data_IF_063838599920
#
_entry.id   IF_063838599920
#
_cell.length_a   1.000
_cell.length_b   1.000
_cell.length_c   1.000
_cell.angle_alpha   90.00
_cell.angle_beta   90.00
_cell.angle_gamma   90.00
#
_symmetry.space_group_name_H-M   'P 1'
#
loop_
_entity.id
_entity.type
_entity.pdbx_description
1 polymer ?
#
# COMPACT_ATOMS: atom_id res chain seq x y z
N UNK A 1 31.43 19.07 42.15
CA UNK A 1 30.91 19.89 41.39
C UNK A 1 29.49 19.72 41.54
N UNK A 2 29.02 21.08 42.11
CA UNK A 2 27.45 20.94 42.51
C UNK A 2 26.79 21.32 41.17
N UNK A 3 25.58 20.74 40.77
CA UNK A 3 24.43 21.78 40.47
C UNK A 3 22.60 21.14 41.30
N UNK A 4 22.54 22.08 42.34
CA UNK A 4 21.36 22.17 42.99
C UNK A 4 20.43 22.57 41.90
N UNK A 5 19.08 21.22 41.59
CA UNK A 5 18.13 21.60 40.90
C UNK A 5 16.97 21.06 41.94
N UNK A 6 16.42 22.39 43.07
CA UNK A 6 15.42 22.55 43.20
C UNK A 6 14.00 21.69 42.36
N UNK A 7 13.45 21.14 42.07
CA UNK A 7 12.14 20.47 41.25
C UNK A 7 11.33 19.51 42.03
N UNK A 8 10.18 20.16 42.97
CA UNK A 8 9.30 19.95 43.13
C UNK A 8 8.43 18.96 42.17
N UNK A 9 8.65 17.83 41.73
CA UNK A 9 7.84 17.48 40.98
C UNK A 9 6.60 16.85 41.36
N UNK A 10 5.24 18.11 41.33
CA UNK A 10 3.72 17.45 41.07
C UNK A 10 3.19 16.60 39.93
N UNK A 11 3.16 15.34 40.29
CA UNK A 11 2.93 14.39 39.03
C UNK A 11 1.50 14.77 39.39
N UNK A 12 0.57 15.57 38.73
CA UNK A 12 -0.71 15.77 38.59
C UNK A 12 -1.26 14.12 38.24
N UNK A 13 -2.10 13.43 38.91
CA UNK A 13 -3.13 12.21 38.76
C UNK A 13 -3.83 12.38 37.65
N UNK A 14 -3.34 11.41 36.80
CA UNK A 14 -4.54 10.85 35.40
C UNK A 14 -5.26 12.31 34.97
N UNK A 15 -4.94 13.13 34.79
CA UNK A 15 -5.51 14.15 34.05
C UNK A 15 -6.41 13.20 32.68
N UNK A 16 -7.73 13.89 32.33
CA UNK A 16 -8.53 13.30 31.68
C UNK A 16 -7.16 13.39 30.09
N UNK A 17 -7.34 12.86 29.12
CA UNK A 17 -6.60 12.91 28.07
C UNK A 17 -7.38 14.02 27.12
N UNK A 18 -8.50 14.51 27.19
CA UNK A 18 -9.15 15.21 26.92
C UNK A 18 -9.01 17.09 26.87
N UNK A 19 -8.38 16.84 28.31
CA UNK A 19 -7.80 18.24 28.81
C UNK A 19 -6.82 18.77 28.05
N UNK A 20 -5.65 18.19 27.42
CA UNK A 20 -5.00 18.90 26.37
C UNK A 20 -5.73 19.46 25.07
N UNK A 21 -7.09 19.16 24.35
CA UNK A 21 -7.79 19.46 23.44
C UNK A 21 -8.91 20.42 23.55
N UNK A 22 -8.59 21.10 25.33
CA UNK A 22 -9.68 22.22 25.60
C UNK A 22 -9.53 23.26 25.40
N UNK A 23 -10.41 23.89 24.54
CA UNK A 23 -10.65 25.10 24.03
C UNK A 23 -11.82 26.27 24.71
N UNK A 24 -11.11 27.45 25.07
CA UNK A 24 -11.98 28.20 26.42
C UNK A 24 -12.32 27.08 27.48
N UNK A 25 -11.40 26.50 28.22
CA UNK A 25 -12.10 24.89 29.27
C UNK A 25 -13.22 24.20 29.01
N UNK A 26 -13.95 24.10 27.85
CA UNK A 26 -14.78 23.34 27.08
C UNK A 26 -14.27 22.09 26.60
N UNK A 27 -14.43 20.97 27.29
CA UNK A 27 -13.59 19.36 27.03
C UNK A 27 -13.93 19.19 25.51
N UNK A 28 -14.03 18.43 24.12
CA UNK A 28 -14.21 18.38 23.18
C UNK A 28 -15.16 16.93 23.25
N UNK A 29 -15.98 16.48 23.45
CA UNK A 29 -16.96 15.76 23.40
C UNK A 29 -16.48 14.28 23.02
N UNK A 30 -15.67 14.18 21.50
CA UNK A 30 -14.68 13.39 20.35
C UNK A 30 -13.23 14.03 20.53
N UNK A 31 -12.58 13.96 20.30
CA UNK A 31 -11.45 13.88 19.73
C UNK A 31 -10.93 13.19 18.63
N UNK A 32 -10.85 13.06 17.75
CA UNK A 32 -9.39 12.11 16.54
C UNK A 32 -8.26 12.71 16.38
N UNK A 33 -7.50 12.50 17.22
CA UNK A 33 -5.68 13.18 17.03
C UNK A 33 -5.25 11.96 16.22
N UNK A 34 -4.95 12.51 14.90
CA UNK A 34 -4.39 11.27 13.66
C UNK A 34 -3.29 11.49 13.90
N UNK A 35 -2.41 12.90 14.47
CA UNK A 35 -0.84 12.59 14.77
C UNK A 35 0.04 11.71 15.95
N UNK A 36 -1.24 11.70 16.88
CA UNK A 36 -0.88 10.85 18.00
C UNK A 36 -1.56 9.20 17.98
N UNK A 37 -2.32 9.09 17.06
CA UNK A 37 -3.11 8.20 16.56
C UNK A 37 -4.22 7.54 18.07
N UNK A 38 -4.29 8.70 18.12
CA UNK A 38 -5.37 9.11 19.58
C UNK A 38 -7.01 9.33 19.31
N UNK A 39 -7.94 8.32 19.71
CA UNK A 39 -9.07 8.57 19.70
C UNK A 39 -9.73 8.57 20.52
N UNK A 40 -10.23 9.68 21.28
CA UNK A 40 -11.42 9.54 22.44
C UNK A 40 -12.38 8.57 23.26
N UNK A 41 -12.89 8.20 22.19
CA UNK A 41 -13.71 7.40 21.93
C UNK A 41 -13.75 6.23 20.59
N UNK A 42 -14.33 4.71 21.22
CA UNK A 42 -13.92 3.70 20.44
C UNK A 42 -14.36 4.12 18.68
N UNK A 43 -13.84 3.89 18.05
CA UNK A 43 -14.50 3.91 16.47
C UNK A 43 -14.67 2.70 16.24
N UNK A 44 -15.83 2.08 16.08
CA UNK A 44 -15.92 0.69 15.44
C UNK A 44 -15.56 0.60 13.89
N UNK A 45 -14.40 0.49 14.10
CA UNK A 45 -13.91 -0.29 12.98
C UNK A 45 -14.50 -1.40 12.08
N UNK A 46 -14.98 -1.84 11.38
CA UNK A 46 -15.58 -3.22 10.63
C UNK A 46 -15.00 -3.37 8.78
N UNK A 47 -14.28 -4.51 8.87
CA UNK A 47 -13.48 -4.92 7.77
C UNK A 47 -13.30 -6.44 7.56
N UNK A 48 -13.73 -6.99 6.94
CA UNK A 48 -13.71 -8.32 7.26
C UNK A 48 -12.10 -9.16 6.98
N UNK A 49 -11.19 -8.73 6.64
CA UNK A 49 -10.14 -9.17 6.01
C UNK A 49 -8.86 -7.71 6.78
N UNK A 50 -7.65 -8.86 6.53
CA UNK A 50 -6.39 -7.74 6.71
C UNK A 50 -6.39 -6.81 5.72
N UNK A 51 -5.76 -5.75 5.72
CA UNK A 51 -5.37 -4.43 4.36
C UNK A 51 -3.92 -4.06 4.52
N UNK A 52 -3.99 -3.18 3.91
CA UNK A 52 -2.21 -3.02 3.68
C UNK A 52 -2.40 -1.06 3.68
N UNK A 53 -1.56 -0.55 4.30
CA UNK A 53 -0.90 1.33 4.36
C UNK A 53 0.45 1.00 3.91
N UNK A 54 0.41 2.52 3.92
CA UNK A 54 1.85 2.59 4.02
C UNK A 54 2.40 3.57 5.19
N UNK A 55 3.37 3.14 5.66
CA UNK A 55 4.14 3.90 7.03
C UNK A 55 4.95 5.18 6.70
N UNK A 56 5.28 5.89 7.56
CA UNK A 56 5.58 6.90 7.18
C UNK A 56 7.19 7.13 6.80
N UNK A 57 7.40 6.37 6.07
CA UNK A 57 8.86 5.89 5.57
C UNK A 57 8.48 5.46 4.31
N UNK A 58 7.49 5.20 3.98
CA UNK A 58 6.78 4.90 2.24
C UNK A 58 7.05 3.06 2.59
N UNK A 59 7.05 2.42 3.49
CA UNK A 59 7.03 0.68 3.16
C UNK A 59 5.46 0.27 3.32
N UNK A 60 5.48 -0.48 3.35
CA UNK A 60 3.98 -1.42 2.88
C UNK A 60 4.07 -2.84 4.55
N UNK A 61 2.82 -2.29 5.08
CA UNK A 61 2.84 -2.40 6.26
C UNK A 61 1.06 -3.36 5.89
N UNK A 62 0.78 -4.42 7.18
CA UNK A 62 -0.43 -5.15 7.20
C UNK A 62 -1.35 -4.81 8.14
N UNK A 63 -2.26 -4.26 8.18
CA UNK A 63 -3.05 -3.97 9.70
C UNK A 63 -4.12 -5.30 9.44
N UNK A 64 -4.53 -6.08 11.15
CA UNK A 64 -5.06 -6.92 11.19
C UNK A 64 -6.41 -6.53 11.23
N UNK A 65 -7.50 -7.71 11.03
CA UNK A 65 -9.14 -6.95 10.62
C UNK A 65 -9.38 -6.57 12.02
N UNK A 66 -10.93 -5.56 11.55
CA UNK A 66 -10.80 -4.49 13.12
C UNK A 66 -9.65 -3.52 13.37
N UNK A 67 -8.54 -3.22 12.68
CA UNK A 67 -7.64 -2.39 13.37
C UNK A 67 -7.48 -0.63 12.42
N UNK A 68 -7.43 0.28 12.68
CA UNK A 68 -7.24 1.57 12.19
C UNK A 68 -6.00 1.17 11.63
N UNK A 69 -5.68 1.92 10.05
CA UNK A 69 -5.09 2.33 9.05
C UNK A 69 -4.52 3.68 9.36
N UNK A 70 -3.36 3.92 9.54
CA UNK A 70 -2.45 5.14 9.70
C UNK A 70 -1.64 5.28 7.88
N UNK A 71 -2.93 6.29 7.29
CA UNK A 71 -1.75 6.55 6.04
C UNK A 71 -0.69 7.78 6.29
N UNK A 72 0.24 7.51 5.44
CA UNK A 72 1.35 9.40 5.97
C UNK A 72 1.61 9.87 4.98
N UNK A 73 0.73 9.59 3.41
CA UNK A 73 0.98 10.25 2.40
C UNK A 73 1.17 11.62 2.69
N UNK A 74 1.86 12.34 1.59
CA UNK A 74 2.15 13.87 1.58
C UNK A 74 2.61 14.38 3.09
N UNK A 75 3.46 13.66 3.92
CA UNK A 75 4.09 14.21 5.10
C UNK A 75 3.02 14.82 6.48
N UNK A 76 1.28 13.78 6.16
CA UNK A 76 0.65 14.00 7.29
C UNK A 76 0.39 12.44 7.59
N UNK A 77 0.29 12.69 8.83
CA UNK A 77 -0.52 11.03 9.03
C UNK A 77 -1.92 11.51 9.15
N UNK A 78 -2.85 10.79 8.19
CA UNK A 78 -4.41 10.49 8.48
C UNK A 78 -4.75 9.14 8.37
N UNK A 79 -6.20 9.19 9.56
CA UNK A 79 -7.07 7.93 9.33
C UNK A 79 -7.25 7.46 8.27
N UNK A 80 -6.70 5.78 7.47
CA UNK A 80 -7.37 5.81 6.37
C UNK A 80 -8.69 5.08 6.38
N UNK A 81 -9.51 5.71 5.54
CA UNK A 81 -11.25 5.17 5.15
C UNK A 81 -11.49 4.75 3.84
N UNK A 82 -12.03 4.02 3.20
CA UNK A 82 -12.26 3.41 2.27
C UNK A 82 -13.50 2.41 1.74
N UNK A 83 -13.84 2.40 1.19
CA UNK A 83 -14.93 1.47 1.15
C UNK A 83 -14.12 -0.04 0.83
N UNK A 84 -15.19 -1.26 0.63
CA UNK A 84 -14.72 -2.31 0.68
C UNK A 84 -14.20 -2.36 -0.75
N UNK A 85 -13.48 -3.60 -1.32
CA UNK A 85 -12.77 -3.45 -2.39
C UNK A 85 -12.42 -4.94 -2.39
N UNK A 86 -12.47 -5.90 -3.39
CA UNK A 86 -11.87 -7.28 -3.82
C UNK A 86 -11.11 -7.31 -4.79
N UNK A 87 -9.74 -8.31 -3.84
CA UNK A 87 -8.67 -8.65 -5.14
C UNK A 87 -8.97 -9.38 -6.35
N UNK A 88 -9.44 -9.04 -7.23
CA UNK A 88 -9.84 -9.60 -8.74
C UNK A 88 -8.49 -10.47 -8.55
N UNK A 89 -7.02 -10.75 -8.63
CA UNK A 89 -6.19 -10.98 -8.90
C UNK A 89 -5.57 -12.19 -8.06
N UNK A 90 -6.05 -13.03 -7.50
CA UNK A 90 -5.50 -13.71 -6.24
C UNK A 90 -3.81 -14.71 -7.00
N UNK A 91 -2.74 -14.40 -5.88
CA UNK A 91 -1.30 -14.77 -5.86
C UNK A 91 -1.03 -13.54 -6.44
N UNK A 92 -1.63 -12.46 -6.72
CA UNK A 92 -0.86 -11.09 -6.73
C UNK A 92 0.48 -10.82 -6.55
N UNK A 93 1.10 -11.73 -5.57
CA UNK A 93 2.68 -11.62 -4.78
C UNK A 93 3.61 -12.48 -5.63
N UNK A 94 2.89 -13.66 -6.25
CA UNK A 94 3.24 -14.81 -6.59
C UNK A 94 3.61 -15.19 -8.10
N UNK A 95 4.44 -14.30 -8.93
CA UNK A 95 4.01 -14.83 -10.16
C UNK A 95 5.15 -15.80 -11.23
N UNK A 96 5.60 -16.61 -9.95
CA UNK A 96 6.16 -17.89 -9.95
C UNK A 96 4.57 -19.03 -10.62
N UNK A 97 3.42 -18.73 -10.34
CA UNK A 97 2.68 -19.77 -9.69
C UNK A 97 2.11 -19.66 -11.40
N UNK A 98 1.32 -21.44 -11.04
CA UNK A 98 0.41 -21.64 -12.27
C UNK A 98 -0.57 -20.89 -12.85
N UNK A 99 -1.06 -20.24 -12.00
CA UNK A 99 -2.19 -19.05 -12.24
C UNK A 99 -1.81 -17.78 -12.79
N UNK A 100 -0.33 -17.49 -13.35
CA UNK A 100 0.70 -16.67 -14.30
C UNK A 100 1.06 -17.19 -15.44
N UNK A 101 -0.10 -16.98 -16.54
CA UNK A 101 0.85 -17.27 -17.99
C UNK A 101 2.05 -16.52 -17.97
N UNK A 102 3.41 -17.20 -18.87
CA UNK A 102 4.22 -16.98 -18.97
C UNK A 102 4.67 -16.76 -20.59
N UNK A 103 5.05 -15.81 -21.28
CA UNK A 103 5.21 -16.59 -22.80
C UNK A 103 6.65 -15.19 -23.07
N UNK A 104 7.39 -16.44 -23.36
CA UNK A 104 8.92 -16.08 -23.73
C UNK A 104 10.00 -15.92 -22.36
N UNK A 105 9.30 -16.04 -20.81
CA UNK A 105 9.67 -15.57 -20.03
C UNK A 105 9.63 -16.49 -18.87
N UNK A 106 10.37 -16.34 -17.81
CA UNK A 106 10.44 -17.34 -16.35
C UNK A 106 10.81 -16.38 -15.57
N UNK A 107 9.90 -16.67 -14.08
CA UNK A 107 9.82 -15.99 -13.22
C UNK A 107 11.15 -16.38 -12.34
N UNK A 108 11.93 -15.76 -11.38
CA UNK A 108 13.04 -15.90 -10.29
C UNK A 108 12.15 -15.57 -9.23
N UNK A 109 11.66 -16.16 -8.44
CA UNK A 109 11.21 -15.99 -7.14
C UNK A 109 11.78 -15.76 -6.31
N UNK A 110 11.41 -14.55 -5.05
CA UNK A 110 11.79 -13.78 -4.03
C UNK A 110 13.61 -13.09 -4.72
N UNK A 111 14.17 -12.37 -5.28
CA UNK A 111 14.77 -11.65 -6.09
C UNK A 111 15.26 -10.99 -5.62
N UNK A 112 14.34 -9.84 -4.90
CA UNK A 112 14.57 -8.48 -4.39
C UNK A 112 13.83 -8.34 -3.44
N UNK A 113 14.18 -7.15 -2.57
CA UNK A 113 13.38 -6.60 -1.55
C UNK A 113 11.89 -6.07 -2.12
N UNK A 114 11.06 -6.21 -1.92
CA UNK A 114 9.34 -5.98 -1.79
C UNK A 114 8.73 -4.63 -0.89
N UNK A 115 8.18 -4.07 -1.66
CA UNK A 115 7.30 -2.64 -0.81
C UNK A 115 7.50 -3.29 0.38
N UNK A 116 7.18 -4.03 1.06
CA UNK A 116 7.05 -4.30 2.00
C UNK A 116 8.23 -4.55 3.24
N UNK A 117 9.20 -4.30 2.49
CA UNK A 117 10.44 -4.45 3.11
C UNK A 117 11.38 -6.23 2.81
N UNK A 118 10.48 -6.87 2.65
CA UNK A 118 10.90 -8.52 3.13
C UNK A 118 11.62 -9.02 1.70
N UNK A 119 12.61 -9.91 1.26
CA UNK A 119 12.98 -10.33 0.18
C UNK A 119 12.23 -11.30 -0.38
N UNK A 120 10.53 -10.68 -1.11
CA UNK A 120 9.93 -11.29 -1.75
C UNK A 120 9.55 -11.17 -3.03
N UNK A 121 10.05 -10.37 -3.57
CA UNK A 121 9.93 -9.44 -4.96
C UNK A 121 10.54 -10.36 -6.06
N UNK A 122 9.33 -10.86 -6.97
CA UNK A 122 9.94 -11.76 -8.24
C UNK A 122 10.52 -11.32 -9.10
N UNK A 123 11.47 -11.68 -9.98
CA UNK A 123 12.02 -10.90 -10.58
C UNK A 123 11.55 -11.59 -12.48
N UNK A 124 11.21 -11.19 -13.27
CA UNK A 124 10.58 -11.50 -14.49
C UNK A 124 12.20 -11.58 -15.37
N UNK A 125 11.91 -12.80 -15.98
CA UNK A 125 13.90 -13.06 -16.84
C UNK A 125 13.05 -13.47 -18.32
N UNK A 126 13.63 -12.79 -19.27
CA UNK A 126 12.97 -12.82 -20.88
C UNK A 126 13.83 -13.96 -21.15
N UNK A 127 13.53 -14.78 -22.10
CA UNK A 127 14.38 -15.62 -22.59
C UNK A 127 15.05 -14.98 -24.08
N UNK A 128 15.66 -15.60 -25.31
CA UNK A 128 16.33 -15.12 -25.77
C UNK A 128 15.77 -15.05 -27.11
N UNK A 129 14.43 -15.26 -27.89
CA UNK A 129 13.53 -14.76 -28.69
C UNK A 129 13.42 -13.52 -28.90
N UNK A 130 13.46 -12.86 -29.84
CA UNK A 130 13.41 -11.72 -30.66
C UNK A 130 11.42 -11.29 -30.56
N UNK A 131 11.17 -11.42 -29.94
CA UNK A 131 9.71 -10.87 -29.72
C UNK A 131 9.07 -10.55 -28.13
N UNK A 132 7.52 -9.93 -28.11
CA UNK A 132 7.20 -9.93 -27.05
C UNK A 132 7.51 -10.83 -25.39
N UNK A 133 7.80 -10.59 -24.26
CA UNK A 133 8.38 -10.63 -22.77
C UNK A 133 7.03 -10.54 -22.61
N UNK A 134 6.24 -11.19 -21.48
CA UNK A 134 5.61 -10.63 -20.44
C UNK A 134 5.23 -11.69 -19.83
N UNK A 135 4.22 -11.50 -18.12
CA UNK A 135 3.43 -12.16 -18.32
C UNK A 135 1.84 -11.94 -17.79
N UNK A 136 0.58 -12.85 -17.75
CA UNK A 136 -0.45 -12.35 -18.15
C UNK A 136 -1.02 -13.56 -17.13
N UNK A 137 -1.77 -12.45 -16.44
CA UNK A 137 -3.05 -13.46 -15.74
C UNK A 137 -4.17 -13.28 -16.78
N UNK A 138 -4.79 -14.93 -17.09
CA UNK A 138 -5.71 -15.49 -18.16
C UNK A 138 -6.64 -15.66 -16.76
N UNK A 139 -8.25 -15.75 -17.75
CA UNK A 139 -9.15 -16.21 -16.73
C UNK A 139 -10.02 -15.35 -15.88
N UNK A 140 -9.14 -14.37 -15.45
CA UNK A 140 -10.12 -13.37 -14.53
C UNK A 140 -11.43 -12.86 -15.07
N UNK A 141 -12.11 -13.21 -14.36
CA UNK A 141 -14.14 -13.08 -14.79
C UNK A 141 -14.18 -11.03 -14.34
N UNK A 142 -14.90 -10.59 -14.58
CA UNK A 142 -14.95 -9.19 -15.00
C UNK A 142 -16.25 -8.88 -15.65
N UNK A 143 -17.43 -8.38 -14.63
CA UNK A 143 -18.52 -8.27 -15.21
C UNK A 143 -18.89 -7.17 -16.28
N UNK A 144 -19.25 -6.75 -17.54
CA UNK A 144 -18.96 -5.55 -18.31
C UNK A 144 -19.83 -4.42 -17.25
N UNK A 145 -18.73 -3.43 -18.02
CA UNK A 145 -19.80 -1.91 -16.98
C UNK A 145 -19.28 -1.96 -15.49
N UNK A 146 -18.22 -2.83 -15.35
CA UNK A 146 -17.95 -2.42 -13.96
C UNK A 146 -16.61 -2.01 -13.94
N UNK A 147 -16.34 -1.04 -13.40
CA UNK A 147 -14.86 0.08 -13.38
C UNK A 147 -14.26 -0.90 -12.58
N UNK A 148 -12.61 -1.36 -12.89
CA UNK A 148 -11.52 -1.89 -11.65
C UNK A 148 -10.50 -0.62 -12.17
N UNK A 149 -9.12 -1.32 -11.25
CA UNK A 149 -8.47 -0.57 -11.30
C UNK A 149 -7.22 -1.58 -10.86
N UNK A 150 -6.22 -1.46 -11.54
CA UNK A 150 -5.07 -2.40 -11.66
C UNK A 150 -3.85 -1.40 -11.30
N UNK A 151 -3.23 -1.98 -10.21
CA UNK A 151 -1.81 -1.41 -9.79
C UNK A 151 -0.92 -2.68 -9.74
N UNK A 152 0.26 -2.39 -10.09
CA UNK A 152 1.64 -3.39 -9.35
C UNK A 152 2.54 -2.12 -9.01
N UNK A 153 3.64 -3.12 -7.90
CA UNK A 153 5.01 -2.43 -7.67
C UNK A 153 5.79 -2.78 -8.61
N UNK A 154 6.68 -1.94 -9.48
CA UNK A 154 8.03 -2.79 -9.97
C UNK A 154 9.51 -1.56 -10.04
N UNK A 155 10.39 -2.35 -10.22
CA UNK A 155 11.04 -1.72 -9.97
C UNK A 155 12.06 -2.24 -11.03
N UNK A 156 13.10 -1.46 -11.56
CA UNK A 156 14.24 -1.83 -13.14
C UNK A 156 15.03 -2.56 -12.11
N UNK A 157 15.26 -3.69 -13.02
CA UNK A 157 16.46 -4.69 -13.08
C UNK A 157 17.35 -3.87 -13.93
N UNK A 158 17.17 -5.20 -15.12
CA UNK A 158 18.02 -5.04 -16.52
C UNK A 158 17.10 -3.77 -17.38
N UNK A 159 15.86 -3.82 -17.44
CA UNK A 159 14.46 -3.59 -18.42
C UNK A 159 14.76 -1.73 -17.83
N UNK A 160 14.61 -0.70 -18.47
CA UNK A 160 14.08 0.68 -18.16
C UNK A 160 13.17 0.65 -18.06
N UNK A 161 12.14 0.60 -19.21
CA UNK A 161 10.64 0.22 -19.49
C UNK A 161 9.88 -0.59 -19.09
N UNK A 162 8.49 -0.41 -18.93
CA UNK A 162 8.09 -1.11 -18.19
C UNK A 162 6.57 -0.82 -18.71
N UNK A 163 5.60 -2.00 -19.35
CA UNK A 163 4.48 -2.06 -19.97
C UNK A 163 3.34 -2.64 -19.00
N UNK A 164 2.19 -1.56 -19.03
CA UNK A 164 1.12 -2.85 -18.16
C UNK A 164 0.19 -2.88 -19.26
N UNK A 165 0.08 -3.81 -19.98
CA UNK A 165 -1.27 -3.80 -21.05
C UNK A 165 -2.60 -4.37 -20.14
N UNK A 166 -3.51 -3.94 -20.50
CA UNK A 166 -5.27 -4.16 -19.63
C UNK A 166 -5.93 -4.33 -21.42
N UNK A 167 -6.68 -5.21 -21.50
CA UNK A 167 -7.87 -5.38 -22.04
C UNK A 167 -9.05 -5.79 -21.21
N UNK A 168 -9.90 -5.44 -22.16
CA UNK A 168 -11.51 -5.38 -21.98
C UNK A 168 -12.16 -6.48 -22.49
N UNK A 169 -13.15 -6.76 -22.44
CA UNK A 169 -13.98 -8.27 -23.25
C UNK A 169 -14.39 -8.13 -24.71
N UNK A 170 -13.68 -7.33 -24.72
CA UNK A 170 -13.89 -7.42 -26.03
C UNK A 170 -12.68 -7.33 -26.79
N UNK A 171 -11.61 -7.64 -25.98
CA UNK A 171 -10.28 -8.19 -26.59
C UNK A 171 -9.18 -6.64 -27.41
N UNK A 172 -10.12 -5.61 -26.24
CA UNK A 172 -9.76 -3.89 -27.13
C UNK A 172 -8.04 -3.76 -25.79
N UNK A 173 -6.84 -4.09 -26.34
CA UNK A 173 -5.78 -3.66 -25.31
C UNK A 173 -5.18 -2.11 -25.49
N UNK A 174 -5.22 -1.80 -23.63
CA UNK A 174 -4.80 -0.28 -23.87
C UNK A 174 -3.37 -0.67 -23.09
N UNK A 175 -2.62 -0.21 -23.21
CA UNK A 175 -1.13 -0.07 -22.75
C UNK A 175 -0.66 1.23 -21.79
N UNK A 176 -0.41 1.17 -20.88
CA UNK A 176 0.70 2.63 -20.16
C UNK A 176 1.73 1.86 -19.84
N UNK A 177 2.66 2.67 -20.73
CA UNK A 177 3.90 2.68 -20.42
C UNK A 177 5.16 3.58 -19.13
N UNK A 178 5.71 3.12 -18.77
CA UNK A 178 6.24 3.55 -17.60
C UNK A 178 8.11 3.30 -17.40
N UNK A 179 8.47 4.64 -17.45
CA UNK A 179 10.04 4.55 -17.15
C UNK A 179 10.29 4.50 -16.15
N UNK A 180 10.98 3.00 -15.61
CA UNK A 180 11.18 2.54 -14.15
C UNK A 180 12.54 3.49 -13.74
N UNK A 181 13.18 4.24 -14.14
CA UNK A 181 14.27 5.22 -13.78
C UNK A 181 13.67 6.65 -13.23
N UNK A 182 13.03 6.80 -13.98
CA UNK A 182 12.40 8.60 -13.74
C UNK A 182 11.32 8.45 -12.78
N UNK A 183 10.36 7.20 -12.52
CA UNK A 183 8.91 7.21 -12.30
C UNK A 183 8.06 7.62 -12.85
N UNK A 184 8.30 7.96 -14.64
CA UNK A 184 6.87 8.75 -15.15
C UNK A 184 6.33 7.91 -15.93
N UNK A 185 5.43 8.91 -16.36
CA UNK A 185 4.36 7.77 -17.52
C UNK A 185 5.11 7.99 -18.55
N UNK A 186 5.48 6.59 -19.78
CA UNK A 186 6.06 7.43 -20.53
C UNK A 186 4.61 7.68 -21.86
N UNK A 187 5.09 8.59 -22.76
CA UNK A 187 4.53 9.29 -24.12
C UNK A 187 5.15 8.36 -25.29
N UNK A 188 4.27 7.96 -25.99
CA UNK A 188 4.71 7.79 -27.27
C UNK A 188 3.85 8.11 -28.30
#
# INVERSE_FOLDING_TARGET
MSALGLGLGLTGIGGSPLRRYAVRDVLPVVVLDFERRYLSHPLSLTRATSATYADPFGTLQTAPVNTPRYDCGGGKQALLVEASSTNLLPNSTQFGAASWGKTRASVLANAALAPDGTMTADKLVEDTSNNSHFLSRPGTQIAGGTAVTVSIFVKAAERRWFALPTSDSANVFRTSYFDLQTGTLGVV
#
